data_IF_335178208817
#
_entry.id   IF_335178208817
#
_cell.length_a   1.000
_cell.length_b   1.000
_cell.length_c   1.000
_cell.angle_alpha   90.00
_cell.angle_beta   90.00
_cell.angle_gamma   90.00
#
_symmetry.space_group_name_H-M   'P 1'
#
loop_
_entity.id
_entity.type
_entity.pdbx_description
1 polymer ?
#
# COMPACT_ATOMS: atom_id res chain seq x y z
N UNK A 1 14.60 6.88 5.70
CA UNK A 1 13.65 6.94 4.90
C UNK A 1 13.86 5.59 4.30
N UNK A 2 14.52 5.42 3.13
CA UNK A 2 15.16 4.05 2.12
C UNK A 2 15.01 3.13 2.98
N UNK A 3 15.54 2.93 4.27
CA UNK A 3 15.89 1.83 5.21
C UNK A 3 14.14 0.94 5.33
N UNK A 4 13.43 1.85 5.92
CA UNK A 4 12.05 2.15 6.44
C UNK A 4 11.47 1.45 4.92
N UNK A 5 11.84 1.58 3.81
CA UNK A 5 10.87 1.55 2.56
C UNK A 5 10.94 0.13 2.09
N UNK A 6 12.30 -0.27 2.13
CA UNK A 6 13.16 -1.31 1.74
C UNK A 6 12.76 -2.85 2.54
N UNK A 7 12.33 -2.22 3.94
CA UNK A 7 11.96 -3.45 5.15
C UNK A 7 10.42 -3.10 5.13
N UNK A 8 9.53 -2.38 4.62
CA UNK A 8 8.53 -2.77 4.22
C UNK A 8 8.14 -3.00 3.06
N UNK A 9 8.44 -3.17 2.03
CA UNK A 9 8.87 -4.12 0.57
C UNK A 9 9.02 -5.45 1.31
N UNK A 10 9.76 -5.46 1.98
CA UNK A 10 10.58 -7.04 2.29
C UNK A 10 9.50 -7.71 2.82
N UNK A 11 8.72 -7.15 4.09
CA UNK A 11 7.93 -7.13 4.39
C UNK A 11 6.92 -7.79 3.79
N UNK A 12 5.95 -6.92 2.92
CA UNK A 12 5.03 -7.08 2.08
C UNK A 12 5.52 -9.21 1.13
N UNK A 13 6.59 -9.06 0.50
CA UNK A 13 7.27 -10.01 -0.19
C UNK A 13 7.03 -11.61 0.74
N UNK A 14 8.18 -11.15 2.39
CA UNK A 14 7.55 -12.50 2.76
C UNK A 14 6.20 -12.77 3.49
N UNK A 15 4.98 -11.59 3.88
CA UNK A 15 3.54 -12.03 3.74
C UNK A 15 2.89 -12.29 2.55
N UNK A 16 3.72 -11.88 1.75
CA UNK A 16 2.85 -12.65 0.05
C UNK A 16 3.63 -14.13 -0.08
N UNK A 17 4.41 -14.23 0.16
CA UNK A 17 5.16 -15.85 0.43
C UNK A 17 4.03 -16.48 1.13
N UNK A 18 4.25 -16.70 2.35
CA UNK A 18 2.67 -16.98 3.28
C UNK A 18 1.54 -17.26 3.10
N UNK A 19 0.49 -16.50 2.32
CA UNK A 19 -0.20 -16.42 1.60
C UNK A 19 0.10 -17.18 0.70
N UNK A 20 0.97 -17.17 0.00
CA UNK A 20 0.83 -18.05 -1.36
C UNK A 20 0.96 -19.74 -1.04
N UNK A 21 1.59 -20.28 0.06
CA UNK A 21 1.25 -21.35 0.54
C UNK A 21 0.51 -21.87 0.61
N UNK A 22 -0.85 -21.59 0.80
CA UNK A 22 -2.07 -21.74 0.75
C UNK A 22 -2.63 -23.02 -0.59
N UNK A 23 -2.25 -22.56 -1.73
CA UNK A 23 -1.79 -23.25 -3.17
C UNK A 23 -0.44 -22.95 -3.60
N UNK A 24 0.39 -23.32 -3.49
CA UNK A 24 1.71 -23.47 -4.06
C UNK A 24 1.97 -23.10 -5.56
N UNK A 25 1.27 -24.69 -6.04
CA UNK A 25 0.80 -24.59 -7.26
C UNK A 25 0.53 -23.79 -8.36
N UNK A 26 -1.07 -23.59 -8.04
CA UNK A 26 -1.10 -21.73 -8.65
C UNK A 26 -0.41 -20.52 -8.57
N UNK A 27 -0.14 -20.69 -7.44
CA UNK A 27 0.87 -19.17 -6.87
C UNK A 27 2.42 -19.32 -7.96
N UNK A 28 3.07 -20.47 -7.62
CA UNK A 28 3.98 -20.52 -8.57
C UNK A 28 3.91 -19.98 -10.44
N UNK A 29 2.52 -20.83 -10.99
CA UNK A 29 1.97 -20.45 -12.19
C UNK A 29 1.82 -18.95 -12.13
N UNK A 30 0.99 -18.36 -10.98
CA UNK A 30 0.49 -17.15 -11.07
C UNK A 30 2.23 -16.18 -11.73
N UNK A 31 2.88 -16.73 -10.41
CA UNK A 31 4.69 -15.97 -10.56
C UNK A 31 5.07 -15.86 -11.88
N UNK A 32 5.37 -17.03 -12.38
CA UNK A 32 5.66 -17.44 -13.44
C UNK A 32 4.90 -16.62 -14.99
N UNK A 33 3.43 -16.97 -15.17
CA UNK A 33 2.60 -15.95 -15.68
C UNK A 33 3.04 -13.94 -15.58
N UNK A 34 3.19 -13.14 -14.14
CA UNK A 34 3.13 -12.77 -14.11
C UNK A 34 4.67 -11.80 -14.53
N UNK A 35 5.83 -12.63 -14.41
CA UNK A 35 7.23 -12.86 -15.07
C UNK A 35 6.97 -11.85 -16.72
N UNK A 36 6.07 -13.36 -17.01
CA UNK A 36 5.54 -13.53 -18.58
C UNK A 36 5.23 -12.10 -18.98
N UNK A 37 4.01 -11.71 -18.34
CA UNK A 37 3.34 -10.49 -18.59
C UNK A 37 3.95 -8.85 -18.11
N UNK A 38 4.95 -8.78 -17.87
CA UNK A 38 5.60 -7.90 -17.28
C UNK A 38 6.66 -7.60 -18.69
N UNK A 39 7.01 -8.64 -19.38
CA UNK A 39 7.81 -8.00 -20.73
C UNK A 39 7.27 -7.66 -21.47
N UNK A 40 5.82 -7.31 -21.36
CA UNK A 40 4.49 -6.83 -22.37
C UNK A 40 4.37 -6.03 -21.92
N UNK A 41 4.03 -4.68 -23.06
CA UNK A 41 3.84 -3.63 -22.44
C UNK A 41 2.12 -3.38 -22.85
N UNK A 42 1.27 -4.45 -23.50
CA UNK A 42 0.29 -4.13 -24.07
C UNK A 42 -1.00 -4.73 -23.11
N UNK A 43 -0.07 -5.87 -22.28
CA UNK A 43 -1.58 -6.69 -21.57
C UNK A 43 -1.01 -5.99 -20.00
N UNK A 44 -1.94 -5.85 -19.33
CA UNK A 44 -1.61 -5.42 -17.48
C UNK A 44 -1.54 -6.62 -16.98
N UNK A 45 -0.46 -6.66 -16.14
CA UNK A 45 -0.02 -8.35 -15.51
C UNK A 45 -1.50 -8.64 -14.79
N UNK A 46 -1.64 -7.44 -13.85
CA UNK A 46 -2.74 -6.88 -12.32
C UNK A 46 -4.35 -7.50 -12.60
N UNK A 47 -4.42 -7.27 -14.36
CA UNK A 47 -5.60 -7.54 -15.10
C UNK A 47 -5.80 -9.10 -15.07
N UNK A 48 -5.08 -9.71 -15.64
CA UNK A 48 -4.83 -11.16 -16.06
C UNK A 48 -5.12 -11.90 -14.74
N UNK A 49 -4.18 -11.31 -13.80
CA UNK A 49 -4.38 -12.42 -12.72
C UNK A 49 -6.14 -12.26 -11.81
N UNK A 50 -6.36 -10.67 -11.72
CA UNK A 50 -7.09 -10.91 -11.17
C UNK A 50 -8.59 -11.44 -12.01
N UNK A 51 -8.37 -11.96 -13.31
CA UNK A 51 -9.34 -12.25 -13.98
C UNK A 51 -8.78 -13.96 -13.93
N UNK A 52 -7.74 -14.37 -13.96
CA UNK A 52 -7.30 -15.74 -13.36
C UNK A 52 -8.13 -16.46 -12.31
N UNK A 53 -7.75 -15.38 -11.14
CA UNK A 53 -8.16 -15.28 -9.64
C UNK A 53 -10.00 -16.19 -9.58
N UNK A 54 -10.43 -14.85 -10.12
CA UNK A 54 -11.91 -14.83 -10.28
C UNK A 54 -12.71 -16.58 -11.26
N UNK A 55 -11.66 -16.52 -12.24
CA UNK A 55 -12.30 -17.91 -12.97
C UNK A 55 -11.99 -19.02 -12.27
N UNK A 56 -10.78 -18.91 -11.72
CA UNK A 56 -10.62 -20.11 -10.39
C UNK A 56 -11.43 -20.13 -9.13
N UNK A 57 -11.68 -19.26 -8.64
CA UNK A 57 -12.31 -18.96 -7.69
C UNK A 57 -13.82 -19.70 -8.53
N UNK A 58 -14.02 -19.11 -9.11
CA UNK A 58 -15.60 -19.44 -9.95
C UNK A 58 -15.44 -20.85 -10.21
N UNK A 59 -14.52 -21.68 -10.72
CA UNK A 59 -14.29 -22.89 -11.13
C UNK A 59 -14.54 -23.93 -9.71
N UNK A 60 -13.56 -23.71 -8.56
CA UNK A 60 -14.04 -24.27 -7.69
C UNK A 60 -15.06 -23.96 -6.60
N UNK A 61 -15.90 -22.65 -6.69
CA UNK A 61 -16.89 -22.62 -6.54
C UNK A 61 -18.31 -22.42 -7.68
N UNK A 62 -18.71 -23.30 -7.91
CA UNK A 62 -19.99 -23.01 -9.28
C UNK A 62 -20.77 -21.97 -8.49
N UNK A 63 -21.43 -22.18 -7.09
CA UNK A 63 -22.16 -21.50 -6.47
C UNK A 63 -21.89 -20.12 -6.36
N UNK A 64 -20.65 -19.79 -6.16
CA UNK A 64 -20.42 -18.12 -6.05
C UNK A 64 -20.90 -17.03 -7.31
N UNK A 65 -21.10 -17.33 -8.47
CA UNK A 65 -22.26 -16.68 -9.22
C UNK A 65 -23.55 -16.63 -9.06
N UNK A 66 -24.42 -17.71 -8.60
CA UNK A 66 -25.70 -17.59 -7.77
C UNK A 66 -25.66 -16.83 -6.67
N UNK A 67 -24.63 -16.62 -6.13
CA UNK A 67 -24.35 -15.70 -4.81
C UNK A 67 -24.43 -14.34 -5.35
N UNK A 68 -23.43 -14.05 -6.31
CA UNK A 68 -23.55 -13.07 -6.63
C UNK A 68 -24.65 -12.09 -7.29
N UNK A 69 -25.30 -13.12 -8.07
CA UNK A 69 -26.77 -12.68 -8.81
C UNK A 69 -27.53 -12.65 -7.64
N UNK A 70 -27.42 -12.87 -6.31
CA UNK A 70 -28.29 -12.12 -5.36
C UNK A 70 -28.27 -11.30 -4.71
N UNK A 71 -27.03 -10.16 -4.81
CA UNK A 71 -26.88 -8.96 -4.34
C UNK A 71 -27.81 -8.00 -4.39
N UNK A 72 -28.28 -7.94 -2.75
CA UNK A 72 -29.16 -6.91 -2.67
C UNK A 72 -28.20 -5.30 -2.44
N UNK A 73 -29.40 -4.22 -2.66
CA UNK A 73 -28.86 -3.02 -2.88
C UNK A 73 -29.56 -2.66 -1.04
N UNK A 74 -28.51 -2.44 -0.13
CA UNK A 74 -29.10 -2.28 1.17
C UNK A 74 -28.36 -0.94 1.40
N UNK A 75 -28.21 -0.32 2.10
CA UNK A 75 -27.70 1.42 2.66
C UNK A 75 -27.04 0.82 3.87
N UNK A 76 -26.26 0.58 4.21
CA UNK A 76 -25.17 1.04 5.21
C UNK A 76 -24.63 2.07 5.39
N UNK A 77 -24.52 3.10 6.55
CA UNK A 77 -23.64 3.76 6.71
C UNK A 77 -22.46 3.73 7.30
N UNK A 78 -21.21 4.22 7.93
CA UNK A 78 -19.89 4.06 8.55
C UNK A 78 -20.38 4.19 10.24
N UNK A 79 -19.61 3.61 10.81
CA UNK A 79 -20.31 4.01 12.31
C UNK A 79 -18.85 5.12 12.94
N UNK A 80 -19.53 5.52 13.67
CA UNK A 80 -18.96 6.57 14.22
C UNK A 80 -17.70 5.49 15.20
N UNK A 81 -16.44 5.64 14.88
CA UNK A 81 -15.42 4.92 15.81
C UNK A 81 -14.90 5.86 16.96
N UNK A 82 -15.33 6.80 16.94
CA UNK A 82 -14.34 7.85 18.27
C UNK A 82 -14.31 7.55 19.23
N UNK A 83 -15.78 7.04 19.46
CA UNK A 83 -16.28 5.93 21.15
C UNK A 83 -15.41 4.69 21.75
N UNK A 84 -14.79 4.35 20.65
CA UNK A 84 -13.99 3.04 20.75
C UNK A 84 -12.98 2.83 20.76
N UNK A 85 -12.01 3.70 21.57
CA UNK A 85 -10.76 3.70 22.20
C UNK A 85 -10.50 4.79 23.08
N UNK A 86 -9.77 4.25 23.96
CA UNK A 86 -9.28 5.13 25.41
C UNK A 86 -7.81 5.75 24.99
N UNK A 87 -8.04 6.77 26.40
CA UNK A 87 -6.26 7.28 26.37
C UNK A 87 -5.22 6.97 26.01
N UNK A 88 -5.36 5.78 26.79
CA UNK A 88 -4.42 4.54 26.74
C UNK A 88 -4.10 4.32 25.39
N UNK A 89 -4.88 3.62 24.51
CA UNK A 89 -4.99 3.29 22.98
C UNK A 89 -4.48 4.64 22.11
N UNK A 90 -4.23 5.96 22.78
CA UNK A 90 -4.15 6.71 21.69
C UNK A 90 -2.50 6.96 22.00
N UNK A 91 -2.23 7.13 23.20
CA UNK A 91 -0.92 7.45 23.51
C UNK A 91 -0.10 6.17 22.78
N UNK A 92 -0.50 4.89 23.11
CA UNK A 92 0.08 3.77 22.32
C UNK A 92 0.30 3.79 20.93
N UNK A 93 -1.29 4.40 20.19
CA UNK A 93 -0.82 4.53 19.19
C UNK A 93 -0.08 5.62 18.04
N UNK A 94 -0.25 7.05 19.35
CA UNK A 94 0.56 7.49 18.67
C UNK A 94 2.49 7.60 19.24
N UNK A 95 2.90 6.99 19.74
CA UNK A 95 4.27 6.29 19.87
C UNK A 95 4.62 5.23 18.78
N UNK A 96 4.14 4.02 19.07
CA UNK A 96 3.62 2.74 18.60
C UNK A 96 3.89 2.78 16.36
N UNK A 97 2.81 3.55 16.45
CA UNK A 97 2.36 3.57 15.09
C UNK A 97 2.13 5.24 14.50
N UNK A 98 2.65 5.63 15.26
CA UNK A 98 2.58 7.50 14.39
C UNK A 98 4.06 8.19 14.52
N UNK A 99 4.88 7.85 15.42
CA UNK A 99 5.72 8.32 15.34
C UNK A 99 7.16 7.61 14.09
N UNK A 100 6.81 6.47 13.66
CA UNK A 100 7.73 5.88 12.78
C UNK A 100 6.76 5.81 11.16
N UNK A 101 5.34 6.10 11.28
CA UNK A 101 4.42 7.09 9.85
C UNK A 101 4.87 8.55 9.98
N UNK A 102 5.49 9.19 10.80
CA UNK A 102 5.69 10.37 10.57
C UNK A 102 6.88 10.84 9.44
N UNK A 103 7.96 9.99 9.52
CA UNK A 103 8.76 10.14 8.97
C UNK A 103 8.85 9.27 7.11
N UNK A 104 7.64 7.87 7.23
CA UNK A 104 6.94 7.51 6.13
C UNK A 104 6.16 8.24 5.47
N UNK A 105 5.26 9.07 6.41
CA UNK A 105 4.14 9.42 5.47
C UNK A 105 4.63 10.80 4.72
N UNK A 106 5.83 11.50 5.41
CA UNK A 106 6.13 12.82 4.63
C UNK A 106 6.86 12.35 3.85
N UNK A 107 7.82 11.64 3.49
CA UNK A 107 8.68 11.02 2.23
C UNK A 107 7.82 10.53 1.13
N UNK A 108 6.99 9.71 1.38
CA UNK A 108 6.37 8.73 0.17
C UNK A 108 4.91 9.15 -0.30
N UNK A 109 4.49 9.59 1.38
CA UNK A 109 3.31 10.11 0.64
C UNK A 109 2.64 11.41 0.93
N UNK A 110 4.04 12.28 0.83
CA UNK A 110 3.65 13.67 1.04
C UNK A 110 4.40 13.90 0.12
N UNK A 111 5.81 14.20 -0.45
CA UNK A 111 6.99 14.74 -0.80
C UNK A 111 6.40 14.01 -2.31
N UNK A 112 6.77 12.99 -2.16
CA UNK A 112 7.00 11.96 -3.22
C UNK A 112 5.98 12.61 -4.39
N UNK A 113 4.36 12.24 -3.53
CA UNK A 113 2.92 12.70 -4.51
C UNK A 113 3.34 14.04 -4.98
N UNK A 114 3.56 15.16 -3.77
CA UNK A 114 4.11 16.27 -4.83
C UNK A 114 5.04 16.10 -6.07
N UNK A 115 6.23 15.93 -5.65
CA UNK A 115 7.21 15.42 -6.92
C UNK A 115 6.59 14.91 -8.06
N UNK A 116 5.60 13.75 -7.90
CA UNK A 116 4.92 13.06 -8.91
C UNK A 116 4.27 14.26 -9.98
N UNK A 117 3.42 14.38 -8.89
CA UNK A 117 2.20 15.55 -9.71
C UNK A 117 3.03 16.65 -10.50
N UNK A 118 3.91 17.56 -9.80
CA UNK A 118 4.46 18.22 -10.71
C UNK A 118 5.25 18.26 -11.33
N UNK A 119 5.57 16.82 -11.75
CA UNK A 119 6.31 16.07 -12.68
C UNK A 119 5.75 15.77 -14.16
N UNK A 120 4.43 15.14 -14.05
CA UNK A 120 3.29 14.69 -14.43
C UNK A 120 2.52 16.32 -15.15
N UNK A 121 2.35 16.95 -14.65
CA UNK A 121 1.38 18.32 -14.46
C UNK A 121 1.85 19.52 -14.04
N UNK A 122 2.74 20.05 -14.59
CA UNK A 122 3.96 21.19 -14.15
C UNK A 122 2.92 22.49 -14.62
N UNK A 123 2.17 22.12 -15.11
CA UNK A 123 0.84 23.54 -15.11
C UNK A 123 0.30 23.77 -13.80
N UNK A 124 -0.01 22.66 -13.23
CA UNK A 124 -0.78 22.34 -11.99
C UNK A 124 -0.09 21.98 -10.25
N UNK A 125 0.79 22.84 -10.14
CA UNK A 125 1.67 22.51 -9.20
C UNK A 125 1.04 22.27 -7.87
N UNK A 126 1.37 21.25 -6.79
CA UNK A 126 0.96 21.56 -5.59
C UNK A 126 1.63 21.80 -4.63
N UNK A 127 1.87 22.29 -3.55
CA UNK A 127 2.73 21.91 -2.30
C UNK A 127 2.77 21.03 -1.79
N UNK A 128 3.78 20.58 -0.99
CA UNK A 128 4.03 19.91 0.42
C UNK A 128 2.66 20.51 1.66
N UNK A 129 2.72 21.45 1.91
CA UNK A 129 2.18 21.82 2.98
C UNK A 129 0.22 21.67 2.64
N UNK A 130 0.05 21.72 1.72
CA UNK A 130 -1.15 21.90 0.81
C UNK A 130 -1.55 20.12 0.73
N UNK A 131 -0.82 19.19 0.15
CA UNK A 131 -1.00 17.73 0.63
C UNK A 131 -0.94 17.26 1.93
N UNK A 132 0.14 17.98 2.81
CA UNK A 132 0.19 17.19 4.38
C UNK A 132 -1.02 18.10 4.88
N UNK A 133 -1.66 19.23 5.04
CA UNK A 133 -3.05 19.14 5.75
C UNK A 133 -4.32 18.46 5.12
N UNK A 134 -4.56 17.84 3.79
CA UNK A 134 -5.22 17.08 3.43
C UNK A 134 -5.21 15.62 3.88
N UNK A 135 -3.77 15.27 3.63
CA UNK A 135 -3.53 14.33 4.03
C UNK A 135 -4.07 14.04 5.71
N UNK A 136 -3.77 14.81 6.78
CA UNK A 136 -4.55 15.26 7.86
C UNK A 136 -5.55 15.16 7.89
N UNK A 137 -6.63 15.80 7.06
CA UNK A 137 -8.26 15.96 7.09
C UNK A 137 -8.38 14.54 6.63
N UNK A 138 -8.21 14.01 5.70
CA UNK A 138 -8.62 12.53 4.77
C UNK A 138 -8.45 11.66 5.78
N UNK A 139 -7.14 11.52 6.90
CA UNK A 139 -7.24 10.59 7.86
C UNK A 139 -8.25 10.90 9.32
N UNK A 140 -8.07 11.65 9.76
CA UNK A 140 -9.14 12.55 10.98
C UNK A 140 -10.45 12.17 10.47
N UNK A 141 -10.85 12.40 9.36
CA UNK A 141 -12.55 12.06 9.15
C UNK A 141 -12.19 10.09 8.97
N UNK A 142 -11.38 9.64 8.17
CA UNK A 142 -11.05 8.62 8.04
C UNK A 142 -11.53 7.76 9.58
N UNK A 143 -10.41 8.08 10.17
CA UNK A 143 -10.02 7.69 11.34
C UNK A 143 -11.57 7.78 12.40
N UNK A 144 -11.78 8.97 12.42
CA UNK A 144 -13.55 9.03 13.03
C UNK A 144 -14.89 8.20 12.32
N UNK A 145 -14.80 7.62 11.47
CA UNK A 145 -15.20 6.87 10.53
C UNK A 145 -15.03 5.42 10.95
N UNK A 146 -13.84 5.13 11.58
CA UNK A 146 -13.59 3.40 12.05
C UNK A 146 -12.58 3.26 10.58
N UNK A 147 -12.02 3.85 9.57
CA UNK A 147 -11.21 3.71 8.43
C UNK A 147 -10.00 3.20 8.81
N UNK A 148 -9.31 2.46 8.22
CA UNK A 148 -7.58 2.38 8.44
C UNK A 148 -6.92 3.57 7.46
N UNK A 149 -5.41 3.46 8.61
CA UNK A 149 -5.05 4.62 7.75
C UNK A 149 -4.63 5.18 6.41
N UNK A 150 -4.66 6.13 5.74
CA UNK A 150 -5.06 6.07 4.12
C UNK A 150 -4.02 6.98 3.77
N UNK A 151 -3.23 6.85 2.74
CA UNK A 151 -2.45 7.97 2.15
C UNK A 151 -2.52 8.45 0.24
N UNK A 152 -2.03 9.53 -0.03
CA UNK A 152 -2.00 9.74 -1.10
C UNK A 152 -0.63 8.41 -1.76
N UNK A 153 -0.84 8.12 -3.06
CA UNK A 153 0.07 7.66 -3.83
C UNK A 153 0.78 7.80 -4.78
N UNK A 154 1.90 8.23 -4.79
CA UNK A 154 2.66 8.79 -6.29
C UNK A 154 2.51 7.63 -7.23
N UNK A 155 2.97 6.13 -6.63
CA UNK A 155 2.55 4.93 -8.29
C UNK A 155 0.74 4.94 -8.19
N UNK A 156 0.66 5.34 -7.29
CA UNK A 156 -1.40 5.27 -7.72
C UNK A 156 -1.41 6.06 -8.90
N UNK A 157 -1.40 7.46 -8.69
CA UNK A 157 -1.19 8.42 -9.57
C UNK A 157 -0.74 8.16 -10.92
N UNK A 158 0.78 8.03 -10.86
CA UNK A 158 1.26 7.71 -12.34
C UNK A 158 0.47 6.35 -13.15
N UNK A 159 0.33 5.00 -12.14
CA UNK A 159 -0.84 4.05 -12.50
C UNK A 159 -2.26 4.81 -13.44
N UNK A 160 -2.53 5.45 -12.97
CA UNK A 160 -3.79 6.44 -13.14
C UNK A 160 -3.17 6.90 -14.66
N UNK A 161 -2.20 7.77 -15.00
CA UNK A 161 -1.97 8.97 -16.08
C UNK A 161 -0.95 7.21 -17.10
N UNK A 162 -0.71 6.45 -16.92
CA UNK A 162 -0.20 5.12 -17.22
C UNK A 162 -1.24 4.60 -18.36
N UNK A 163 -2.41 4.28 -17.11
CA UNK A 163 -3.98 4.01 -18.51
C UNK A 163 -4.64 5.34 -18.91
N UNK A 164 -4.29 6.42 -19.45
CA UNK A 164 -4.30 7.22 -20.20
C UNK A 164 -5.43 8.71 -19.30
N UNK A 165 -5.00 8.70 -17.93
CA UNK A 165 -6.08 9.88 -16.58
C UNK A 165 -4.82 10.83 -17.04
N UNK A 166 -5.76 12.24 -17.39
CA UNK A 166 -4.66 13.39 -17.67
C UNK A 166 -5.54 14.57 -16.54
N UNK A 167 -6.55 14.27 -15.55
CA UNK A 167 -7.26 14.76 -14.57
C UNK A 167 -7.33 13.93 -13.35
N UNK A 168 -7.70 14.79 -11.90
CA UNK A 168 -8.09 13.85 -11.12
C UNK A 168 -9.82 13.58 -11.13
N UNK A 169 -10.82 13.45 -12.83
CA UNK A 169 -11.80 12.33 -12.77
C UNK A 169 -11.73 11.24 -12.58
N UNK A 170 -10.21 10.44 -12.98
CA UNK A 170 -10.79 9.22 -12.73
C UNK A 170 -10.51 8.75 -11.37
N UNK A 171 -10.20 9.54 -10.18
CA UNK A 171 -9.74 9.38 -8.77
C UNK A 171 -11.49 9.35 -8.23
N UNK A 172 -11.92 10.51 -8.59
CA UNK A 172 -13.25 10.89 -8.65
C UNK A 172 -14.06 9.52 -8.74
N UNK A 173 -14.44 9.71 -9.91
CA UNK A 173 -14.75 8.09 -10.46
C UNK A 173 -14.57 6.60 -9.46
N UNK A 174 -13.26 6.83 -9.47
CA UNK A 174 -12.64 5.27 -8.67
C UNK A 174 -13.71 5.55 -7.01
N UNK A 175 -13.34 6.72 -6.15
CA UNK A 175 -13.98 6.68 -5.13
C UNK A 175 -15.35 6.79 -5.08
N UNK A 176 -16.17 7.62 -6.63
CA UNK A 176 -17.71 7.13 -6.37
C UNK A 176 -17.72 5.78 -6.20
N UNK A 177 -17.44 5.10 -7.23
CA UNK A 177 -17.53 3.62 -7.11
C UNK A 177 -17.82 3.01 -6.35
N UNK A 178 -15.87 3.18 -5.37
CA UNK A 178 -16.27 2.52 -3.88
C UNK A 178 -16.55 2.80 -3.29
N UNK A 179 -16.96 3.66 -2.88
CA UNK A 179 -18.18 4.29 -2.10
C UNK A 179 -19.94 3.43 -2.42
N UNK A 180 -20.24 4.04 -3.37
CA UNK A 180 -21.48 3.38 -3.67
C UNK A 180 -21.33 1.63 -3.41
N UNK A 181 -20.49 1.07 -3.73
CA UNK A 181 -19.87 -0.55 -2.70
C UNK A 181 -19.81 -0.30 -1.61
N UNK A 182 -19.25 0.24 -1.48
CA UNK A 182 -19.47 0.59 0.75
C UNK A 182 -20.91 0.77 1.31
N UNK A 183 -21.52 1.46 0.95
CA UNK A 183 -22.95 2.07 1.15
C UNK A 183 -24.01 0.87 0.76
N UNK A 184 -24.06 0.42 -0.76
CA UNK A 184 -25.19 0.07 -1.01
C UNK A 184 -24.83 -1.61 -1.29
N UNK A 185 -23.82 -2.18 -0.95
CA UNK A 185 -23.15 -3.49 -1.45
C UNK A 185 -22.36 -4.08 -0.35
N UNK A 186 -22.57 -3.78 0.55
CA UNK A 186 -21.46 -3.85 1.81
C UNK A 186 -21.61 -5.17 2.30
N UNK A 187 -22.87 -6.10 2.36
CA UNK A 187 -22.98 -7.49 2.41
C UNK A 187 -22.44 -8.03 1.52
N UNK A 188 -22.44 -7.94 0.23
CA UNK A 188 -21.93 -8.21 -0.89
C UNK A 188 -20.31 -8.32 -0.98
N UNK A 189 -19.64 -7.36 -0.05
CA UNK A 189 -18.38 -7.02 -0.47
C UNK A 189 -17.54 -8.67 -0.47
N UNK A 190 -17.80 -9.46 0.86
CA UNK A 190 -17.39 -10.48 1.45
C UNK A 190 -17.74 -11.14 0.31
N UNK A 191 -18.69 -11.37 -0.05
CA UNK A 191 -18.58 -12.41 -1.38
C UNK A 191 -17.99 -11.84 -2.71
N UNK A 192 -17.79 -10.86 -2.87
CA UNK A 192 -16.86 -10.58 -4.31
C UNK A 192 -15.54 -10.62 -3.74
N UNK A 193 -15.09 -10.22 -2.60
CA UNK A 193 -13.70 -10.91 -2.17
C UNK A 193 -13.38 -12.83 -2.41
N UNK A 194 -14.54 -12.63 -1.91
CA UNK A 194 -14.15 -15.03 -2.19
C UNK A 194 -13.78 -14.81 -4.13
N UNK A 195 -13.87 -13.95 -4.68
CA UNK A 195 -12.97 -13.89 -6.55
C UNK A 195 -11.88 -13.64 -6.30
N UNK A 196 -11.15 -13.75 -5.52
CA UNK A 196 -9.40 -12.98 -5.34
C UNK A 196 -8.87 -14.14 -3.81
N UNK A 197 -8.62 -15.44 -4.48
CA UNK A 197 -7.99 -16.59 -3.37
C UNK A 197 -7.26 -15.62 -2.84
N UNK A 198 -6.74 -16.29 -1.66
CA UNK A 198 -5.32 -15.71 -0.67
C UNK A 198 -4.16 -16.32 -1.44
N UNK A 199 -3.89 -16.92 -1.93
CA UNK A 199 -2.44 -17.27 -2.65
C UNK A 199 -2.09 -16.34 -3.96
N UNK A 200 -3.65 -15.89 -4.91
CA UNK A 200 -3.40 -15.04 -5.85
C UNK A 200 -3.13 -13.49 -5.17
N UNK A 201 -3.66 -13.37 -4.21
CA UNK A 201 -3.60 -12.01 -2.75
C UNK A 201 -2.09 -11.63 -2.50
N UNK A 202 -1.67 -13.12 -1.77
CA UNK A 202 -0.37 -13.34 -1.81
C UNK A 202 0.63 -13.20 -3.14
N UNK A 203 0.48 -13.16 -4.12
CA UNK A 203 1.22 -12.92 -5.83
C UNK A 203 1.28 -11.58 -5.87
N UNK A 204 0.19 -11.07 -5.42
CA UNK A 204 0.06 -10.14 -5.65
C UNK A 204 0.77 -9.07 -5.04
N UNK A 205 0.76 -9.21 -4.04
CA UNK A 205 1.85 -8.52 -2.78
C UNK A 205 3.11 -8.95 -2.98
N UNK A 206 3.47 -10.18 -3.41
CA UNK A 206 4.91 -9.95 -3.36
C UNK A 206 5.53 -9.91 -4.53
N UNK A 207 5.03 -9.21 -5.75
CA UNK A 207 5.33 -8.32 -6.80
C UNK A 207 5.69 -6.91 -6.33
N UNK A 208 3.84 -6.15 -5.76
CA UNK A 208 4.14 -5.28 -5.01
C UNK A 208 5.40 -4.74 -3.97
N UNK A 209 5.74 -5.68 -3.27
CA UNK A 209 6.74 -5.53 -2.08
C UNK A 209 7.93 -5.38 -2.89
N UNK A 210 8.52 -6.40 -4.28
CA UNK A 210 9.31 -6.17 -4.93
C UNK A 210 9.75 -4.55 -5.26
N UNK A 211 8.84 -4.22 -5.87
CA UNK A 211 8.17 -3.18 -6.64
C UNK A 211 8.70 -2.14 -5.58
N UNK A 212 8.16 -1.53 -4.26
CA UNK A 212 8.31 -1.16 -3.64
C UNK A 212 9.86 -0.63 -3.31
N UNK A 213 10.60 -2.17 -2.42
CA UNK A 213 11.87 -1.98 -2.25
C UNK A 213 12.98 -1.61 -3.54
N UNK A 214 12.34 -1.91 -4.84
CA UNK A 214 13.50 -1.96 -5.90
C UNK A 214 13.35 -0.46 -5.87
N UNK A 215 12.37 0.31 -6.46
CA UNK A 215 11.98 1.70 -6.06
C UNK A 215 13.04 2.43 -5.22
N UNK A 216 13.05 2.10 -3.83
CA UNK A 216 13.19 2.68 -3.02
C UNK A 216 15.27 2.59 -2.14
N UNK A 217 15.63 1.99 -3.55
CA UNK A 217 17.28 1.64 -3.52
C UNK A 217 17.79 2.89 -4.84
N UNK A 218 18.31 3.57 -3.33
CA UNK A 218 18.99 5.03 -4.19
C UNK A 218 20.49 4.34 -4.63
N UNK A 219 20.73 5.31 -5.61
CA UNK A 219 22.01 5.20 -6.29
C UNK A 219 23.31 5.50 -5.79
N UNK A 220 23.87 4.90 -4.89
CA UNK A 220 25.51 5.19 -4.71
C UNK A 220 24.94 6.64 -2.76
N UNK A 221 25.26 5.23 -1.84
CA UNK A 221 26.11 6.33 -0.85
C UNK A 221 27.36 5.98 -0.03
N UNK A 222 27.84 6.59 0.57
CA UNK A 222 28.87 6.52 1.22
C UNK A 222 28.33 4.82 1.86
N UNK A 223 29.41 3.86 2.94
CA UNK A 223 29.61 3.23 3.45
C UNK A 223 28.80 3.31 4.82
N UNK A 224 29.00 3.95 5.41
CA UNK A 224 28.19 4.65 6.07
C UNK A 224 26.46 4.46 5.75
N UNK A 225 26.34 5.10 4.71
CA UNK A 225 24.92 5.36 4.45
C UNK A 225 24.23 3.41 4.05
N UNK A 226 25.28 2.83 3.59
CA UNK A 226 24.47 2.04 3.64
C UNK A 226 24.22 0.75 4.67
N UNK A 227 25.34 0.91 6.08
CA UNK A 227 25.01 0.33 7.30
C UNK A 227 23.49 0.83 7.94
N UNK A 228 23.35 2.52 7.84
CA UNK A 228 22.17 3.16 8.21
C UNK A 228 20.89 1.98 7.49
N UNK A 229 20.88 1.68 6.18
CA UNK A 229 19.86 1.70 5.46
C UNK A 229 19.18 0.19 5.71
N UNK A 230 20.65 -0.63 5.68
CA UNK A 230 20.70 -2.02 6.07
C UNK A 230 19.94 -2.24 7.38
N UNK A 231 20.52 -1.97 8.42
CA UNK A 231 19.95 -1.81 9.89
C UNK A 231 18.38 -1.71 10.27
N UNK A 232 18.11 0.04 9.58
CA UNK A 232 16.95 0.70 9.58
C UNK A 232 15.81 -0.67 8.82
N UNK A 233 16.56 -0.91 7.66
CA UNK A 233 15.57 -2.51 6.73
C UNK A 233 15.41 -3.62 7.54
N UNK A 234 16.31 -4.08 8.05
CA UNK A 234 16.07 -5.39 9.08
C UNK A 234 15.36 -5.02 10.15
N UNK A 235 15.46 -3.96 10.60
CA UNK A 235 14.65 -3.67 12.21
C UNK A 235 13.35 -3.50 11.81
N UNK A 236 12.94 -2.82 10.93
CA UNK A 236 11.59 -2.70 10.61
C UNK A 236 10.93 -3.84 10.15
N UNK A 237 11.36 -4.64 9.18
CA UNK A 237 10.98 -5.93 9.27
C UNK A 237 9.96 -6.63 10.48
N UNK A 238 10.97 -6.34 11.53
CA UNK A 238 10.20 -6.33 12.89
C UNK A 238 9.26 -5.93 13.72
N UNK A 239 9.93 -5.00 13.60
CA UNK A 239 9.57 -3.64 13.96
C UNK A 239 9.65 -2.10 13.68
N UNK A 240 8.92 -1.28 12.45
CA UNK A 240 9.00 -0.40 12.15
C UNK A 240 9.25 0.98 12.39
N UNK A 241 8.56 1.26 14.37
CA UNK A 241 9.40 2.40 15.01
C UNK A 241 10.88 2.08 15.54
N UNK A 242 11.15 0.91 15.74
CA UNK A 242 12.09 0.41 16.77
C UNK A 242 13.54 0.40 14.93
N UNK A 243 13.00 0.30 13.60
CA UNK A 243 13.57 0.68 12.34
C UNK A 243 13.65 2.49 12.99
N UNK A 244 12.73 2.71 12.72
CA UNK A 244 13.50 4.00 12.44
C UNK A 244 13.97 4.80 13.53
N UNK A 245 13.82 4.82 14.80
CA UNK A 245 14.56 5.01 15.95
C UNK A 245 15.71 4.58 15.87
N UNK A 246 16.31 3.36 15.56
CA UNK A 246 17.55 2.96 15.30
C UNK A 246 18.51 3.31 14.32
N UNK A 247 17.87 3.66 12.82
CA UNK A 247 18.41 4.57 11.99
C UNK A 247 18.41 5.67 12.09
N UNK A 248 17.59 6.16 12.76
CA UNK A 248 18.08 7.53 13.13
C UNK A 248 19.71 7.75 14.26
N UNK A 249 19.09 7.28 14.52
CA UNK A 249 20.48 7.08 16.03
C UNK A 249 21.62 6.74 15.40
N UNK A 250 21.58 5.36 14.55
CA UNK A 250 22.94 5.55 13.79
C UNK A 250 23.57 6.37 13.26
N UNK A 251 22.78 7.30 12.05
CA UNK A 251 23.25 8.05 11.14
C UNK A 251 23.56 9.20 11.67
N UNK A 252 22.92 9.27 13.37
CA UNK A 252 23.34 11.03 14.17
C UNK A 252 24.83 10.07 14.83
N UNK A 253 24.65 9.29 15.07
CA UNK A 253 26.35 8.39 15.75
C UNK A 253 27.50 8.73 14.27
N UNK A 254 27.23 8.31 13.45
CA UNK A 254 28.04 8.25 12.00
C UNK A 254 28.13 9.89 11.81
N UNK A 255 27.28 11.20 12.08
CA UNK A 255 27.96 12.33 11.52
C UNK A 255 27.96 12.84 12.74
N UNK A 256 27.78 12.78 13.24
CA UNK A 256 28.43 13.60 14.53
C UNK A 256 29.89 12.13 14.85
N UNK A 257 30.19 11.78 13.99
CA UNK A 257 31.57 11.30 13.80
C UNK A 257 31.83 10.31 15.28
N UNK A 258 31.08 10.17 16.29
CA UNK A 258 31.08 8.98 17.44
C UNK A 258 31.51 7.70 16.89
N UNK A 259 30.97 7.20 15.69
CA UNK A 259 31.26 6.12 15.14
C UNK A 259 32.24 6.41 13.81
N UNK A 260 33.16 5.09 13.57
CA UNK A 260 33.80 5.12 12.44
C UNK A 260 33.55 3.92 11.77
N UNK A 261 33.16 4.08 10.28
CA UNK A 261 33.32 2.64 9.55
C UNK A 261 33.41 2.45 8.14
#
# INVERSE_FOLDING_TARGET
MQGLVIGLGLGFVLEGVKMMAGDPVLAVFAVALTFALLSSDRIPAMLVLLGLGAAIAVFREPGLLGELGRVSLRVRLPELALTRFGWEDLAVGVAVLGLPQVALTLGNAIIATVEENNTLFPDRRITVQAVAVDHGIMNLVGASLGGVPMCHGAGGMAGHVRFGARTGGSLVILGVVVLFVGVFLSDSVATLFRLFPRWLLGTILLFGGLELAVGAQGSGGQRSDRYVVLLTAGLALWNMGVGYLSGLALWYALERKWIRV
#
